data_IF_466373725063
#
_entry.id   IF_466373725063
#
_cell.length_a   1.000
_cell.length_b   1.000
_cell.length_c   1.000
_cell.angle_alpha   90.00
_cell.angle_beta   90.00
_cell.angle_gamma   90.00
#
_symmetry.space_group_name_H-M   'P 1'
#
loop_
_entity.id
_entity.type
_entity.pdbx_description
1 polymer ?
#
# COMPACT_ATOMS: atom_id res chain seq x y z
N UNK A 1 -95.12 20.10 -18.25
CA UNK A 1 -94.29 20.26 -19.27
C UNK A 1 -93.35 21.21 -19.32
N UNK A 2 -92.24 21.63 -19.28
CA UNK A 2 -90.77 22.41 -19.04
C UNK A 2 -90.40 22.08 -17.89
N UNK A 3 -89.15 22.03 -17.31
CA UNK A 3 -87.88 21.92 -17.86
C UNK A 3 -86.55 21.73 -17.05
N UNK A 4 -86.23 20.76 -16.89
CA UNK A 4 -84.78 20.79 -15.38
C UNK A 4 -83.59 21.12 -16.51
N UNK A 5 -83.25 22.01 -15.88
CA UNK A 5 -81.63 22.47 -16.19
C UNK A 5 -80.73 22.06 -15.51
N UNK A 6 -79.88 20.68 -16.56
CA UNK A 6 -78.87 20.06 -15.85
C UNK A 6 -77.70 20.85 -16.09
N UNK A 7 -77.03 21.06 -14.46
CA UNK A 7 -75.55 22.05 -14.30
C UNK A 7 -74.54 21.19 -14.39
N UNK A 8 -73.46 20.93 -15.11
CA UNK A 8 -72.44 20.10 -15.86
C UNK A 8 -71.79 20.33 -14.20
N UNK A 9 -71.51 19.56 -13.34
CA UNK A 9 -70.19 19.88 -12.80
C UNK A 9 -68.73 19.90 -13.68
N UNK A 10 -67.76 21.03 -14.08
CA UNK A 10 -66.93 20.46 -14.33
C UNK A 10 -66.05 20.08 -13.05
N UNK A 11 -64.95 18.80 -13.54
CA UNK A 11 -64.39 18.27 -12.88
C UNK A 11 -62.74 19.18 -13.44
N UNK A 12 -62.70 20.02 -12.81
CA UNK A 12 -60.93 20.99 -13.11
C UNK A 12 -59.80 19.42 -12.81
N UNK A 13 -59.30 18.75 -13.58
CA UNK A 13 -58.11 18.17 -13.79
C UNK A 13 -56.64 19.22 -13.45
N UNK A 14 -56.41 19.55 -11.96
CA UNK A 14 -55.10 19.83 -11.95
C UNK A 14 -53.88 19.09 -12.57
N UNK A 15 -53.28 19.39 -13.50
CA UNK A 15 -52.70 18.97 -13.82
C UNK A 15 -50.99 19.81 -12.95
N UNK A 16 -50.69 18.68 -12.43
CA UNK A 16 -49.41 19.37 -11.62
C UNK A 16 -48.26 19.68 -12.42
N UNK A 17 -47.94 20.66 -12.81
CA UNK A 17 -46.81 21.24 -13.49
C UNK A 17 -45.64 20.75 -12.29
N UNK A 18 -45.22 19.47 -13.00
CA UNK A 18 -43.65 19.22 -12.81
C UNK A 18 -42.81 20.15 -12.70
N UNK A 19 -42.16 20.49 -11.42
CA UNK A 19 -40.88 21.49 -11.59
C UNK A 19 -39.75 20.82 -12.40
N UNK A 20 -39.55 21.03 -14.18
CA UNK A 20 -38.57 20.90 -14.80
C UNK A 20 -37.85 21.73 -14.33
N UNK A 21 -36.20 21.28 -14.04
CA UNK A 21 -35.12 21.52 -13.48
C UNK A 21 -33.92 20.43 -13.37
N UNK A 22 -32.52 21.06 -12.91
CA UNK A 22 -31.89 20.10 -12.86
C UNK A 22 -31.84 19.32 -11.68
N UNK A 23 -31.05 18.14 -11.66
CA UNK A 23 -31.39 17.07 -10.76
C UNK A 23 -30.89 16.15 -10.61
N UNK A 24 -30.11 15.96 -9.35
CA UNK A 24 -28.74 15.02 -8.59
C UNK A 24 -29.97 14.25 -8.08
N UNK A 25 -29.58 12.70 -9.02
CA UNK A 25 -29.80 11.37 -8.33
C UNK A 25 -28.13 10.75 -8.24
N UNK A 26 -28.05 9.98 -6.99
CA UNK A 26 -26.65 9.09 -6.24
C UNK A 26 -27.41 8.15 -6.44
N UNK A 27 -26.40 6.90 -6.89
CA UNK A 27 -26.59 5.33 -6.37
C UNK A 27 -24.77 4.80 -6.29
N UNK A 28 -24.66 4.49 -5.37
CA UNK A 28 -25.95 4.41 -4.72
C UNK A 28 -25.81 5.39 -3.18
N UNK A 29 -26.85 5.69 -1.95
CA UNK A 29 -26.84 7.02 -1.34
C UNK A 29 -26.50 6.53 0.25
N UNK A 30 -25.71 5.34 0.13
CA UNK A 30 -25.34 4.56 0.74
C UNK A 30 -24.47 3.13 0.97
N UNK A 31 -22.82 3.65 1.05
CA UNK A 31 -22.22 2.92 0.72
C UNK A 31 -21.67 1.69 2.09
N UNK A 32 -22.76 0.51 2.01
CA UNK A 32 -22.11 -0.03 2.86
C UNK A 32 -20.74 -1.30 2.78
N UNK A 33 -19.37 -1.12 3.40
CA UNK A 33 -19.16 -1.33 3.36
C UNK A 33 -18.43 -2.97 3.93
N UNK A 34 -19.79 -3.23 4.47
CA UNK A 34 -19.63 -4.28 5.29
C UNK A 34 -18.83 -4.61 6.46
N UNK A 35 -18.00 -6.08 7.06
CA UNK A 35 -17.36 -5.97 7.68
C UNK A 35 -15.76 -5.83 7.15
N UNK A 36 -14.66 -5.14 7.81
CA UNK A 36 -13.61 -4.81 7.20
C UNK A 36 -12.46 -4.94 8.54
N UNK A 37 -11.19 -4.96 7.99
CA UNK A 37 -10.10 -5.31 8.92
C UNK A 37 -9.88 -3.77 9.42
N UNK A 38 -9.38 -3.18 10.43
CA UNK A 38 -8.50 -2.28 10.83
C UNK A 38 -7.36 -1.87 9.68
N UNK A 39 -7.49 -0.79 9.59
CA UNK A 39 -5.91 -0.72 8.54
C UNK A 39 -5.96 -0.57 6.83
N UNK A 40 -6.95 -1.31 6.64
CA UNK A 40 -7.80 -0.86 5.03
C UNK A 40 -8.13 0.52 4.76
N UNK A 41 -7.91 0.90 3.63
CA UNK A 41 -8.16 1.88 2.69
C UNK A 41 -9.85 1.58 1.74
N UNK A 42 -10.83 1.83 2.41
CA UNK A 42 -12.35 1.37 1.85
C UNK A 42 -12.47 2.35 0.98
N UNK A 43 -12.67 1.79 -0.35
CA UNK A 43 -12.77 2.82 -1.54
C UNK A 43 -14.89 2.82 -1.75
N UNK A 44 -15.09 3.81 -1.67
CA UNK A 44 -16.81 3.84 -1.55
C UNK A 44 -17.11 4.82 -3.09
N UNK A 45 -17.66 4.21 -3.93
CA UNK A 45 -17.72 4.56 -5.43
C UNK A 45 -19.16 5.21 -5.37
N UNK A 46 -19.77 6.74 -5.62
CA UNK A 46 -20.91 6.86 -6.03
C UNK A 46 -20.98 7.39 -7.72
N UNK A 47 -22.08 6.80 -8.29
CA UNK A 47 -22.46 7.67 -9.05
C UNK A 47 -23.59 8.67 -9.54
N UNK A 48 -22.81 9.72 -9.63
CA UNK A 48 -23.89 11.17 -9.80
C UNK A 48 -24.69 11.34 -10.87
N UNK A 49 -25.50 10.70 -11.08
CA UNK A 49 -26.31 11.58 -12.57
C UNK A 49 -27.10 12.58 -12.52
N UNK A 50 -26.71 13.79 -13.24
CA UNK A 50 -28.42 14.76 -13.74
C UNK A 50 -29.59 13.80 -14.24
N UNK A 51 -30.24 13.76 -13.68
CA UNK A 51 -32.13 12.94 -14.16
C UNK A 51 -32.96 14.04 -14.82
N UNK A 52 -32.14 15.29 -14.06
CA UNK A 52 -32.96 16.57 -14.79
C UNK A 52 -33.68 16.86 -16.34
N UNK A 53 -33.71 17.94 -16.91
CA UNK A 53 -34.23 18.84 -17.93
C UNK A 53 -33.00 19.88 -18.23
N UNK A 54 -32.26 20.17 -16.99
CA UNK A 54 -31.21 21.66 -17.24
C UNK A 54 -29.88 21.32 -16.57
N UNK A 55 -28.99 21.54 -17.28
CA UNK A 55 -27.34 21.58 -16.46
C UNK A 55 -27.51 21.76 -14.71
N UNK A 56 -26.69 20.38 -14.53
CA UNK A 56 -26.72 19.94 -12.51
C UNK A 56 -24.92 20.90 -12.60
N UNK A 57 -25.07 21.82 -12.15
CA UNK A 57 -23.61 22.82 -11.44
C UNK A 57 -23.42 22.31 -10.08
N UNK A 58 -22.14 21.31 -10.25
CA UNK A 58 -21.66 21.83 -8.65
C UNK A 58 -20.76 23.15 -8.55
N UNK A 59 -21.54 23.65 -6.71
CA UNK A 59 -21.03 25.05 -6.64
C UNK A 59 -19.32 24.52 -5.99
N UNK A 60 -18.96 24.11 -5.41
CA UNK A 60 -17.90 23.52 -4.85
C UNK A 60 -17.71 21.80 -4.69
N UNK A 61 -16.01 21.51 -4.48
CA UNK A 61 -15.75 20.53 -4.73
C UNK A 61 -16.36 19.80 -2.79
N UNK A 62 -16.95 18.09 -3.49
CA UNK A 62 -17.35 17.42 -2.03
C UNK A 62 -16.41 17.63 -0.96
N UNK A 63 -17.42 17.84 0.43
CA UNK A 63 -16.68 18.24 1.54
C UNK A 63 -16.56 16.62 2.47
N UNK A 64 -15.84 16.09 2.83
CA UNK A 64 -16.33 14.86 3.94
C UNK A 64 -15.94 15.40 5.70
N UNK A 65 -17.17 13.94 6.04
CA UNK A 65 -16.85 14.05 7.57
C UNK A 65 -15.54 13.80 8.33
N UNK A 66 -15.00 13.68 9.29
CA UNK A 66 -13.19 13.35 9.65
C UNK A 66 -12.97 12.00 9.62
N UNK A 67 -11.73 12.13 9.25
CA UNK A 67 -10.86 10.50 8.88
C UNK A 67 -11.44 10.01 7.12
N UNK A 68 -12.25 10.53 6.53
CA UNK A 68 -13.08 10.40 5.15
C UNK A 68 -11.86 11.28 3.88
N UNK A 69 -11.77 11.30 3.24
CA UNK A 69 -11.22 11.87 1.97
C UNK A 69 -12.01 11.90 1.18
N UNK A 70 -12.37 12.45 -0.28
CA UNK A 70 -12.25 12.21 -1.30
C UNK A 70 -11.78 13.11 -2.70
N UNK A 71 -11.92 12.01 -3.71
CA UNK A 71 -11.48 12.31 -5.18
C UNK A 71 -11.84 13.63 -5.05
N UNK A 72 -11.34 14.53 -5.91
CA UNK A 72 -12.01 15.92 -6.90
C UNK A 72 -13.11 15.13 -7.83
N UNK A 73 -14.29 16.07 -7.94
CA UNK A 73 -15.04 15.74 -9.25
C UNK A 73 -14.28 16.27 -10.37
N UNK A 74 -14.65 15.03 -11.31
CA UNK A 74 -13.79 15.28 -12.81
C UNK A 74 -13.86 16.22 -13.51
N UNK A 75 -15.68 16.86 -13.27
CA UNK A 75 -16.49 18.51 -13.73
C UNK A 75 -16.98 18.53 -12.86
N UNK A 76 -17.38 20.02 -12.92
CA UNK A 76 -18.22 20.74 -12.23
C UNK A 76 -19.74 20.83 -12.85
N UNK A 77 -19.92 20.25 -13.81
CA UNK A 77 -20.93 20.10 -14.59
C UNK A 77 -21.69 18.95 -15.01
N UNK A 78 -22.66 18.23 -14.92
CA UNK A 78 -23.13 17.69 -15.88
C UNK A 78 -24.63 17.78 -16.42
N UNK A 79 -24.42 17.46 -17.84
CA UNK A 79 -25.40 17.69 -19.00
C UNK A 79 -26.89 16.82 -18.76
N UNK A 80 -27.86 17.35 -19.07
CA UNK A 80 -29.09 16.56 -18.84
C UNK A 80 -28.58 14.48 -19.06
N UNK A 81 -29.07 13.52 -18.45
CA UNK A 81 -29.28 12.28 -18.52
C UNK A 81 -27.40 11.84 -17.97
N UNK A 82 -26.57 12.58 -18.20
CA UNK A 82 -25.25 12.25 -17.85
C UNK A 82 -24.78 12.01 -16.42
N UNK A 83 -23.80 11.09 -16.37
CA UNK A 83 -23.11 10.61 -15.05
C UNK A 83 -22.09 10.92 -14.77
N UNK A 84 -21.39 10.67 -13.77
CA UNK A 84 -19.92 10.54 -12.91
C UNK A 84 -19.45 10.07 -12.00
N UNK A 85 -18.38 9.69 -11.59
CA UNK A 85 -17.83 9.01 -10.46
C UNK A 85 -17.74 9.87 -9.68
N UNK A 86 -18.08 9.80 -7.77
CA UNK A 86 -17.38 10.48 -6.45
C UNK A 86 -16.56 9.52 -6.27
N UNK A 87 -15.56 9.00 -6.06
CA UNK A 87 -14.99 7.78 -5.16
C UNK A 87 -14.38 9.13 -3.82
N UNK A 88 -15.03 8.21 -2.93
CA UNK A 88 -14.50 8.26 -1.28
C UNK A 88 -13.73 7.25 -0.70
N UNK A 89 -12.74 7.67 -0.18
CA UNK A 89 -11.58 6.99 0.70
C UNK A 89 -11.90 6.92 2.59
N UNK A 90 -12.06 5.66 2.73
CA UNK A 90 -12.45 6.13 4.28
C UNK A 90 -10.97 5.11 4.65
N UNK A 91 -9.91 5.72 5.46
CA UNK A 91 -8.84 5.17 6.45
C UNK A 91 -9.63 4.08 7.50
N UNK A 92 -9.24 2.89 7.72
CA UNK A 92 -9.84 2.17 8.81
C UNK A 92 -8.81 2.06 9.95
N UNK A 93 -7.99 2.88 9.75
CA UNK A 93 -6.86 3.02 10.71
C UNK A 93 -7.35 4.06 11.99
N UNK A 94 -7.12 3.29 13.12
CA UNK A 94 -8.12 3.81 14.53
C UNK A 94 -8.85 3.25 14.94
N UNK A 95 -9.97 2.34 13.88
CA UNK A 95 -11.48 2.45 14.14
C UNK A 95 -11.62 0.28 14.77
N UNK A 96 -10.65 -0.48 14.93
CA UNK A 96 -11.26 -1.36 15.46
C UNK A 96 -11.97 -1.68 16.84
N UNK A 97 -12.84 -2.51 16.28
CA UNK A 97 -14.12 -2.77 16.70
C UNK A 97 -15.46 -1.69 17.19
N UNK A 98 -14.95 -1.03 15.94
CA UNK A 98 -16.31 -0.38 15.95
C UNK A 98 -17.29 0.00 14.95
N UNK A 99 -18.44 0.31 15.05
CA UNK A 99 -19.19 0.25 13.67
C UNK A 99 -19.21 1.88 13.51
N UNK A 100 -18.96 2.17 12.11
CA UNK A 100 -18.28 3.15 11.01
C UNK A 100 -20.17 3.97 10.72
N UNK A 101 -19.72 5.00 10.78
CA UNK A 101 -20.57 5.74 10.07
C UNK A 101 -20.36 7.05 9.65
N UNK A 102 -20.03 7.67 8.27
CA UNK A 102 -18.94 8.63 7.64
C UNK A 102 -20.19 9.34 6.49
N UNK A 103 -19.88 10.59 6.31
CA UNK A 103 -20.45 11.23 5.65
C UNK A 103 -19.61 12.10 4.67
N UNK A 104 -20.40 12.35 3.21
CA UNK A 104 -19.45 13.01 2.19
C UNK A 104 -21.03 13.61 1.79
N UNK A 105 -20.53 15.35 1.35
CA UNK A 105 -21.41 16.05 1.06
C UNK A 105 -20.86 16.88 -0.61
N UNK A 106 -22.20 16.60 -1.10
CA UNK A 106 -22.06 16.99 -2.56
C UNK A 106 -23.36 17.91 -2.53
N UNK A 107 -22.69 19.10 -3.42
CA UNK A 107 -23.31 20.17 -3.79
C UNK A 107 -23.63 20.47 -5.15
N UNK A 108 -24.94 21.14 -5.30
CA UNK A 108 -25.43 21.72 -6.27
C UNK A 108 -26.24 22.45 -6.87
N UNK A 109 -26.62 22.76 -7.67
CA UNK A 109 -27.75 23.65 -8.36
C UNK A 109 -29.37 23.06 -7.97
N UNK A 110 -29.47 21.79 -7.86
CA UNK A 110 -30.95 21.04 -7.66
C UNK A 110 -31.04 21.42 -6.30
N UNK A 111 -32.47 22.46 -6.64
CA UNK A 111 -33.51 23.20 -5.52
C UNK A 111 -33.78 22.28 -4.82
N UNK A 112 -34.27 20.43 -5.12
CA UNK A 112 -34.31 20.12 -4.18
C UNK A 112 -33.54 19.31 -3.04
N UNK A 113 -32.04 19.06 -3.13
CA UNK A 113 -30.81 18.67 -2.70
C UNK A 113 -29.95 19.76 -2.95
N UNK A 114 -29.64 20.71 -2.72
CA UNK A 114 -28.77 21.55 -2.87
C UNK A 114 -27.86 21.22 -1.76
N UNK A 115 -27.68 20.49 -0.93
CA UNK A 115 -26.73 20.00 -0.45
C UNK A 115 -26.86 18.20 0.05
N UNK A 116 -26.50 17.15 -0.85
CA UNK A 116 -27.05 16.02 -0.65
C UNK A 116 -25.87 15.12 -0.14
N UNK A 117 -26.83 14.42 1.09
CA UNK A 117 -25.32 13.61 2.13
C UNK A 117 -25.86 12.51 1.68
N UNK A 118 -24.14 11.73 1.70
CA UNK A 118 -24.00 9.73 1.02
C UNK A 118 -23.68 9.75 2.17
N UNK A 119 -23.79 8.26 2.70
CA UNK A 119 -23.10 7.76 3.56
C UNK A 119 -22.22 6.33 3.25
N UNK A 120 -21.23 6.61 4.47
CA UNK A 120 -20.23 5.39 4.11
C UNK A 120 -20.48 4.55 5.62
N UNK A 121 -20.52 3.22 5.56
CA UNK A 121 -21.26 2.51 6.39
C UNK A 121 -20.62 1.01 6.65
N UNK A 122 -20.25 0.80 7.91
CA UNK A 122 -19.92 -0.43 8.27
C UNK A 122 -19.24 -1.01 9.60
N UNK A 123 -18.71 -2.14 9.61
CA UNK A 123 -18.20 -2.88 10.67
C UNK A 123 -16.50 -2.50 10.69
N UNK A 124 -15.86 -1.88 11.16
CA UNK A 124 -14.31 -2.62 11.67
C UNK A 124 -14.13 -3.00 12.79
N UNK A 125 -13.40 -4.68 12.15
CA UNK A 125 -13.09 -5.15 13.07
C UNK A 125 -12.04 -4.88 13.23
N UNK A 126 -11.11 -5.42 15.16
CA UNK A 126 -9.69 -5.41 14.91
C UNK A 126 -8.90 -6.30 14.05
N UNK A 127 -7.98 -5.83 13.75
CA UNK A 127 -6.47 -6.46 12.99
C UNK A 127 -6.23 -7.60 13.76
N UNK A 128 -5.91 -8.82 12.94
CA UNK A 128 -5.32 -10.14 13.79
C UNK A 128 -3.83 -9.62 13.38
N UNK A 129 -2.99 -10.49 14.35
CA UNK A 129 -1.60 -10.37 14.88
C UNK A 129 -1.18 -10.37 13.60
N UNK A 130 -1.57 -11.25 12.45
CA UNK A 130 -0.47 -11.35 11.22
C UNK A 130 -1.55 -10.81 10.18
N UNK A 131 -2.12 -9.41 10.24
CA UNK A 131 -2.44 -8.77 9.55
C UNK A 131 -1.95 -7.18 9.66
N UNK A 132 -1.38 -7.31 8.74
CA UNK A 132 -0.39 -5.42 8.23
C UNK A 132 -0.94 -4.81 7.89
N UNK A 133 -1.04 -2.91 7.65
CA UNK A 133 -1.74 -2.19 6.62
C UNK A 133 -0.95 -1.71 6.07
N UNK A 134 -1.22 -1.66 4.51
CA UNK A 134 -0.15 -0.98 3.42
C UNK A 134 1.08 0.27 4.22
N UNK A 135 0.31 0.88 5.47
CA UNK A 135 0.58 2.19 6.39
C UNK A 135 1.79 1.55 7.10
N UNK A 136 1.51 0.63 7.81
CA UNK A 136 2.96 -0.33 8.24
C UNK A 136 3.78 -0.88 7.54
N UNK A 137 3.51 -2.01 6.78
CA UNK A 137 4.35 -1.89 5.74
C UNK A 137 5.38 -0.89 5.73
N UNK A 138 4.53 0.53 4.42
CA UNK A 138 5.09 1.73 4.53
C UNK A 138 5.95 2.44 5.28
N UNK A 139 6.10 2.39 6.15
CA UNK A 139 6.72 2.94 7.15
C UNK A 139 7.87 2.08 7.84
N UNK A 140 7.79 0.71 8.03
CA UNK A 140 8.99 -0.27 7.83
C UNK A 140 10.00 -0.43 6.89
N UNK A 141 9.23 -0.03 5.56
CA UNK A 141 9.86 -0.82 4.48
C UNK A 141 11.24 -0.01 4.14
N UNK A 142 12.45 -0.67 4.10
CA UNK A 142 13.50 -0.15 3.79
C UNK A 142 13.76 -1.17 2.41
N UNK A 143 15.02 -0.18 1.84
CA UNK A 143 15.35 -1.25 0.73
C UNK A 143 16.90 -2.21 1.30
N UNK A 144 17.82 -2.67 0.95
CA UNK A 144 19.11 -3.22 0.97
C UNK A 144 19.73 -3.71 -0.24
N UNK A 145 21.07 -2.75 0.06
CA UNK A 145 21.95 -2.88 -1.45
C UNK A 145 22.79 -3.72 -1.35
N UNK A 146 23.56 -4.50 -1.89
CA UNK A 146 24.84 -4.72 -1.66
C UNK A 146 25.55 -4.49 -3.05
N UNK A 147 26.59 -3.68 -2.68
CA UNK A 147 27.65 -3.11 -3.68
C UNK A 147 28.30 -3.98 -4.57
N UNK A 148 28.79 -5.28 -4.12
CA UNK A 148 29.95 -6.34 -4.21
C UNK A 148 29.67 -6.12 -5.43
N UNK A 149 30.59 -6.82 -6.16
CA UNK A 149 30.19 -7.88 -7.07
C UNK A 149 29.49 -8.74 -7.92
N UNK A 150 28.45 -9.60 -8.46
CA UNK A 150 27.58 -9.85 -8.62
C UNK A 150 28.39 -11.87 -8.15
N UNK A 151 29.66 -11.80 -8.07
CA UNK A 151 29.89 -13.23 -8.00
C UNK A 151 30.27 -13.06 -6.43
N UNK A 152 30.61 -12.47 -6.10
CA UNK A 152 30.37 -12.15 -4.41
C UNK A 152 29.03 -12.16 -3.39
N UNK A 153 28.04 -11.76 -4.26
CA UNK A 153 26.59 -11.59 -4.18
C UNK A 153 26.15 -12.98 -3.99
N UNK A 154 26.09 -13.75 -4.83
CA UNK A 154 26.41 -14.67 -5.19
C UNK A 154 26.24 -16.00 -4.24
N UNK A 155 27.80 -15.83 -3.91
CA UNK A 155 28.28 -16.70 -2.67
C UNK A 155 27.65 -16.65 -1.59
N UNK A 156 27.21 -15.33 -1.38
CA UNK A 156 26.73 -15.35 -0.11
C UNK A 156 26.12 -13.74 0.42
N UNK A 157 24.86 -13.39 1.02
CA UNK A 157 24.20 -11.75 0.64
C UNK A 157 23.47 -11.79 2.15
N UNK A 158 23.03 -10.60 2.20
CA UNK A 158 22.09 -10.59 3.22
C UNK A 158 20.78 -10.33 2.78
N UNK A 159 19.53 -11.27 3.08
CA UNK A 159 18.42 -11.69 2.74
C UNK A 159 17.49 -10.79 2.55
N UNK A 160 16.95 -10.98 0.88
CA UNK A 160 16.34 -9.56 0.68
C UNK A 160 17.08 -8.33 0.17
N UNK A 161 18.51 -8.32 0.00
CA UNK A 161 19.44 -7.53 -0.56
C UNK A 161 18.83 -7.41 -1.69
N UNK A 162 19.45 -6.37 -2.97
CA UNK A 162 19.13 -6.79 -4.07
C UNK A 162 20.72 -6.39 -4.51
N UNK A 163 21.20 -6.97 -5.83
CA UNK A 163 22.48 -6.63 -6.19
C UNK A 163 23.11 -5.46 -7.04
N UNK A 164 23.46 -4.19 -6.61
CA UNK A 164 24.03 -3.11 -7.64
C UNK A 164 25.46 -2.39 -6.99
N UNK A 165 26.20 -3.31 -7.81
CA UNK A 165 27.66 -2.88 -7.86
C UNK A 165 28.03 -1.46 -7.85
N UNK A 166 28.76 -1.08 -6.96
CA UNK A 166 29.43 0.22 -6.62
C UNK A 166 29.40 1.02 -8.06
N UNK A 167 30.19 0.48 -8.99
CA UNK A 167 30.60 1.01 -10.35
C UNK A 167 29.24 1.78 -10.67
N UNK A 168 27.98 0.71 -10.56
CA UNK A 168 26.48 0.60 -12.09
C UNK A 168 25.59 2.25 -11.07
N UNK A 169 25.55 1.90 -9.52
CA UNK A 169 25.15 2.64 -8.94
C UNK A 169 24.24 3.86 -9.04
N UNK A 170 24.87 5.06 -9.70
CA UNK A 170 24.88 6.10 -10.19
C UNK A 170 23.92 6.14 -11.62
N UNK A 171 24.01 4.91 -12.02
CA UNK A 171 22.51 4.92 -13.20
C UNK A 171 21.53 4.49 -12.67
N UNK A 172 21.40 3.77 -11.23
CA UNK A 172 20.25 3.66 -10.71
C UNK A 172 19.55 4.67 -9.76
N UNK A 173 19.89 5.80 -9.83
CA UNK A 173 19.57 6.69 -8.68
C UNK A 173 17.97 7.42 -9.70
N UNK A 174 17.55 6.99 -10.89
CA UNK A 174 16.55 7.25 -11.55
C UNK A 174 15.27 6.39 -11.03
N UNK A 175 15.89 4.90 -10.39
CA UNK A 175 14.84 3.87 -9.98
C UNK A 175 14.80 4.28 -8.96
N UNK A 176 15.59 4.23 -8.01
CA UNK A 176 15.71 4.31 -6.47
C UNK A 176 14.44 5.17 -5.53
N UNK A 177 13.71 4.70 -4.75
CA UNK A 177 12.68 5.65 -4.05
C UNK A 177 13.55 6.02 -2.97
N UNK A 178 13.10 7.43 -2.74
CA UNK A 178 13.47 8.16 -2.46
C UNK A 178 13.34 8.61 -0.62
N UNK A 179 11.68 8.36 -0.67
CA UNK A 179 11.10 7.85 0.11
C UNK A 179 11.28 6.87 1.28
N UNK A 180 12.10 5.92 1.20
CA UNK A 180 12.66 5.00 1.91
C UNK A 180 13.56 4.72 2.82
N UNK A 181 14.00 4.50 3.49
CA UNK A 181 15.64 4.32 4.04
C UNK A 181 16.22 3.71 2.65
N UNK A 182 17.22 3.66 2.39
CA UNK A 182 18.30 2.96 1.77
C UNK A 182 19.33 2.30 2.48
N UNK A 183 19.67 1.26 2.75
CA UNK A 183 20.94 0.31 3.72
C UNK A 183 21.78 0.18 2.88
N UNK A 184 22.76 0.24 2.26
CA UNK A 184 24.20 -0.31 1.41
C UNK A 184 24.99 -0.88 1.90
N UNK A 185 25.51 -1.86 1.78
CA UNK A 185 26.97 -2.83 2.41
C UNK A 185 27.91 -2.94 0.72
N UNK A 186 29.07 -2.95 1.39
CA UNK A 186 30.09 -3.95 0.83
C UNK A 186 30.76 -4.83 1.42
N UNK A 187 32.08 -5.70 1.05
CA UNK A 187 33.13 -6.46 1.82
C UNK A 187 33.00 -5.91 3.99
N UNK A 188 33.22 -4.79 3.44
CA UNK A 188 34.13 -4.22 4.57
C UNK A 188 33.55 -2.63 5.50
N UNK A 189 32.65 -2.12 4.97
CA UNK A 189 32.40 -0.56 4.61
C UNK A 189 32.59 0.61 3.96
N UNK A 190 33.82 0.50 3.28
CA UNK A 190 33.98 1.25 3.08
C UNK A 190 33.67 1.78 1.50
N UNK A 191 33.22 1.54 0.51
CA UNK A 191 32.57 1.71 -0.50
C UNK A 191 30.87 2.19 -0.45
N UNK A 192 30.67 1.12 0.91
CA UNK A 192 29.30 1.71 1.14
C UNK A 192 28.60 3.18 1.88
N UNK A 193 30.34 3.45 2.54
CA UNK A 193 29.97 4.89 3.21
C UNK A 193 30.14 5.99 2.61
N UNK A 194 30.74 5.73 1.29
CA UNK A 194 31.22 6.78 -0.40
C UNK A 194 29.81 6.65 -0.98
N UNK A 195 29.02 5.59 -1.04
CA UNK A 195 27.49 5.29 -1.97
C UNK A 195 26.67 6.02 -0.87
N UNK A 196 26.85 6.21 0.47
CA UNK A 196 25.37 6.67 1.31
C UNK A 196 25.68 7.94 1.26
N UNK A 197 26.82 8.90 1.49
CA UNK A 197 27.24 9.97 0.67
C UNK A 197 26.99 10.52 0.19
N UNK A 198 27.26 9.97 -1.25
CA UNK A 198 26.67 10.12 -2.44
C UNK A 198 24.78 9.99 -2.93
N UNK A 199 24.37 8.67 -2.47
CA UNK A 199 22.69 9.21 -2.56
C UNK A 199 22.37 10.55 -1.84
N UNK A 200 22.90 10.49 -0.50
CA UNK A 200 22.61 11.80 0.57
C UNK A 200 22.70 13.14 -0.29
N UNK A 201 23.88 13.32 -1.07
CA UNK A 201 23.77 14.83 -1.60
C UNK A 201 23.04 14.57 -3.02
N UNK A 202 22.42 13.36 -3.37
CA UNK A 202 21.40 13.44 -4.61
C UNK A 202 20.37 13.35 -3.92
N UNK A 203 19.85 13.63 -2.86
CA UNK A 203 18.66 13.96 -2.21
C UNK A 203 18.17 12.96 -1.52
N UNK A 204 18.49 11.51 -1.58
CA UNK A 204 18.17 10.18 -0.33
C UNK A 204 18.93 10.51 0.63
N UNK A 205 18.02 10.93 1.46
CA UNK A 205 18.72 11.67 2.89
C UNK A 205 18.53 10.43 4.15
N UNK A 206 17.51 9.62 4.15
CA UNK A 206 17.92 8.34 4.68
C UNK A 206 18.79 7.19 4.19
N UNK A 207 19.61 7.40 3.42
CA UNK A 207 20.98 6.65 3.17
C UNK A 207 21.26 6.27 3.72
N UNK A 208 22.06 5.03 4.30
CA UNK A 208 23.29 4.71 5.17
C UNK A 208 23.65 3.38 5.17
N UNK A 209 25.23 3.55 5.31
CA UNK A 209 26.24 2.22 5.04
C UNK A 209 25.58 1.59 6.31
N UNK A 210 25.47 0.25 5.94
CA UNK A 210 25.74 -0.62 7.24
C UNK A 210 27.55 -0.68 7.33
N UNK A 211 27.43 -0.49 9.01
CA UNK A 211 28.79 -0.27 9.80
C UNK A 211 29.79 -1.39 9.53
N UNK A 212 31.10 -1.46 8.79
CA UNK A 212 31.86 -2.47 8.70
C UNK A 212 31.89 -3.55 7.43
N UNK A 213 30.72 -2.84 6.70
CA UNK A 213 30.00 -3.91 5.62
C UNK A 213 29.77 -5.44 6.40
N UNK A 214 29.82 -6.32 5.19
CA UNK A 214 29.35 -7.81 5.39
C UNK A 214 30.46 -8.39 6.42
N UNK A 215 31.58 -8.12 6.62
CA UNK A 215 32.36 -8.27 7.46
C UNK A 215 31.99 -7.39 9.50
N UNK A 216 31.55 -6.53 8.84
CA UNK A 216 30.78 -5.72 10.47
C UNK A 216 29.56 -6.50 10.80
N UNK A 217 28.56 -6.81 9.59
CA UNK A 217 27.23 -7.84 10.32
C UNK A 217 27.98 -9.24 10.74
N UNK A 218 28.75 -9.58 9.99
CA UNK A 218 29.49 -11.27 10.77
C UNK A 218 29.82 -10.74 12.30
N UNK A 219 30.66 -10.15 12.20
CA UNK A 219 31.45 -9.56 13.76
C UNK A 219 30.25 -9.03 14.81
N UNK A 220 29.60 -8.90 14.64
CA UNK A 220 28.34 -8.09 15.57
C UNK A 220 27.49 -9.13 15.76
N UNK A 221 26.77 -9.85 14.58
CA UNK A 221 25.54 -10.73 14.71
C UNK A 221 25.53 -12.46 13.83
N UNK A 222 26.92 -12.58 13.67
CA UNK A 222 27.35 -13.80 13.25
C UNK A 222 26.84 -14.07 11.11
N UNK A 223 26.44 -15.05 10.93
CA UNK A 223 25.99 -15.04 9.80
C UNK A 223 23.99 -14.47 9.66
N UNK A 224 24.05 -14.51 10.73
CA UNK A 224 22.41 -13.92 10.84
C UNK A 224 22.04 -13.50 9.55
N UNK A 225 21.21 -14.11 8.98
CA UNK A 225 20.36 -13.38 7.48
C UNK A 225 20.91 -13.58 6.67
N UNK A 226 22.19 -13.87 6.65
CA UNK A 226 22.61 -14.23 5.38
C UNK A 226 22.20 -15.57 4.45
N UNK A 227 22.19 -15.45 3.17
CA UNK A 227 22.07 -15.96 1.94
C UNK A 227 22.83 -16.78 1.44
N UNK A 228 23.42 -18.43 1.88
CA UNK A 228 24.51 -18.91 1.23
C UNK A 228 24.37 -19.15 -0.34
N UNK A 229 25.32 -18.86 -1.20
CA UNK A 229 25.36 -19.93 -2.38
C UNK A 229 25.58 -21.38 -2.05
N UNK A 230 24.65 -22.61 -3.03
CA UNK A 230 25.05 -23.69 -2.69
C UNK A 230 26.64 -24.27 -2.59
N UNK A 231 26.66 -25.01 -1.61
CA UNK A 231 27.97 -26.08 -1.70
C UNK A 231 29.10 -24.77 -1.52
N UNK A 232 28.77 -23.49 -0.79
CA UNK A 232 30.11 -22.41 -0.58
C UNK A 232 30.12 -23.01 0.82
N UNK A 233 31.63 -22.41 1.36
CA UNK A 233 32.45 -22.28 2.66
C UNK A 233 31.31 -21.27 3.45
N UNK A 234 30.61 -21.20 5.01
CA UNK A 234 30.29 -20.17 5.74
C UNK A 234 31.45 -19.49 5.85
N UNK A 235 31.60 -18.18 5.90
CA UNK A 235 33.15 -17.91 5.82
C UNK A 235 33.01 -16.13 5.77
N UNK A 236 33.02 -15.04 6.80
CA UNK A 236 33.13 -13.76 6.46
C UNK A 236 33.96 -13.01 4.69
N UNK A 237 34.00 -12.39 4.34
CA UNK A 237 34.40 -11.26 3.77
C UNK A 237 35.79 -11.02 4.60
N UNK A 238 37.04 -10.99 4.18
CA UNK A 238 38.20 -10.41 4.72
C UNK A 238 38.49 -9.07 4.38
N UNK A 239 39.19 -8.43 5.01
CA UNK A 239 39.60 -6.74 4.71
C UNK A 239 39.58 -6.32 6.17
N UNK A 240 39.94 -5.29 6.40
CA UNK A 240 40.04 -3.92 7.36
C UNK A 240 38.23 -3.41 7.94
N UNK A 241 37.39 -3.65 8.71
CA UNK A 241 36.13 -2.95 8.84
C UNK A 241 36.24 -1.44 8.60
N UNK A 242 35.65 -0.78 7.68
CA UNK A 242 35.40 0.90 7.88
C UNK A 242 33.87 0.83 8.50
N UNK A 243 34.22 1.74 9.93
CA UNK A 243 32.91 2.15 10.53
C UNK A 243 32.75 3.71 10.43
N UNK A 244 33.39 4.46 9.85
CA UNK A 244 33.25 6.03 9.58
C UNK A 244 31.71 6.19 8.57
N UNK A 245 31.35 7.02 8.80
CA UNK A 245 30.34 7.82 7.66
C UNK A 245 29.23 7.61 7.43
N UNK A 246 28.27 8.26 8.02
CA UNK A 246 26.31 7.79 7.59
C UNK A 246 26.51 6.61 7.99
N UNK A 247 26.53 5.78 8.77
CA UNK A 247 26.99 4.39 9.19
C UNK A 247 25.80 4.12 10.17
N UNK A 248 25.26 2.83 10.40
CA UNK A 248 24.32 1.81 11.10
C UNK A 248 24.99 0.93 11.14
N UNK A 249 24.90 0.43 12.81
CA UNK A 249 24.97 -0.80 13.35
C UNK A 249 24.26 -2.18 12.98
N UNK A 250 25.11 -2.75 12.38
CA UNK A 250 24.29 -4.13 12.22
C UNK A 250 23.45 -4.56 13.24
N UNK A 251 23.18 -4.28 14.89
CA UNK A 251 22.57 -4.75 15.71
C UNK A 251 21.05 -4.79 15.83
N UNK A 252 21.11 -3.00 14.91
CA UNK A 252 19.98 -2.16 15.02
C UNK A 252 19.30 -2.91 13.71
N UNK A 253 19.96 -2.96 12.77
CA UNK A 253 18.48 -3.67 11.57
C UNK A 253 18.43 -5.15 11.71
N UNK A 254 19.51 -5.89 12.92
CA UNK A 254 19.11 -7.43 12.76
C UNK A 254 18.14 -7.14 13.93
N UNK A 255 17.56 -6.31 14.78
CA UNK A 255 16.47 -5.72 15.82
C UNK A 255 15.11 -6.23 14.92
N UNK A 256 14.69 -5.77 13.77
CA UNK A 256 13.55 -6.07 13.02
C UNK A 256 13.72 -6.34 11.63
N UNK A 257 14.77 -7.33 11.26
CA UNK A 257 15.02 -7.34 10.10
C UNK A 257 13.70 -7.54 9.24
N UNK A 258 13.76 -7.03 7.99
CA UNK A 258 12.68 -7.24 6.98
C UNK A 258 12.79 -7.96 5.83
N UNK A 259 12.06 -9.07 5.51
CA UNK A 259 11.83 -9.57 3.93
C UNK A 259 10.68 -9.39 3.64
N UNK A 260 10.61 -9.21 2.48
CA UNK A 260 8.99 -9.42 1.61
C UNK A 260 8.85 -11.01 0.69
N UNK A 261 7.67 -11.13 1.03
CA UNK A 261 7.86 -12.37 -0.08
C UNK A 261 6.40 -12.41 -0.56
N UNK A 262 6.48 -12.10 -2.06
CA UNK A 262 5.10 -12.15 -3.08
C UNK A 262 4.90 -13.58 -3.40
N UNK A 263 3.34 -13.89 -3.22
CA UNK A 263 2.90 -15.45 -3.36
C UNK A 263 2.19 -15.18 -4.81
N UNK A 264 2.49 -13.41 -5.68
CA UNK A 264 1.82 -13.69 -7.09
C UNK A 264 2.68 -14.65 -7.81
N UNK A 265 2.06 -15.24 -9.17
CA UNK A 265 2.85 -15.48 -10.36
C UNK A 265 3.69 -15.03 -10.56
N UNK A 266 4.83 -15.78 -11.55
CA UNK A 266 6.14 -15.04 -11.67
C UNK A 266 5.59 -13.62 -12.78
N UNK A 267 5.13 -14.39 -13.63
CA UNK A 267 4.63 -12.94 -14.68
C UNK A 267 4.11 -11.77 -14.08
N UNK A 268 3.07 -11.96 -12.72
CA UNK A 268 2.60 -11.21 -11.99
C UNK A 268 3.31 -9.84 -11.59
N UNK A 269 4.54 -10.75 -10.78
CA UNK A 269 5.72 -10.66 -10.15
C UNK A 269 6.46 -9.46 -10.88
N UNK A 270 6.51 -10.17 -12.30
CA UNK A 270 7.77 -9.16 -13.05
C UNK A 270 7.05 -7.88 -13.56
N UNK A 271 5.46 -7.44 -13.23
CA UNK A 271 4.93 -6.13 -14.06
C UNK A 271 5.28 -5.66 -12.73
N UNK A 272 5.72 -5.68 -11.89
CA UNK A 272 5.73 -4.98 -10.86
C UNK A 272 5.83 -5.39 -9.30
N UNK A 273 6.93 -5.50 -8.70
CA UNK A 273 7.35 -6.01 -7.51
C UNK A 273 7.63 -5.05 -6.64
N UNK A 274 7.92 -5.57 -4.61
CA UNK A 274 8.75 -4.43 -3.68
C UNK A 274 10.35 -5.05 -4.72
N UNK A 275 11.20 -4.22 -4.49
CA UNK A 275 12.37 -4.62 -4.49
C UNK A 275 13.02 -5.29 -3.59
N UNK A 276 13.98 -5.96 -3.70
CA UNK A 276 14.41 -7.47 -2.83
C UNK A 276 13.34 -8.37 -2.24
N UNK A 277 12.18 -8.50 -2.94
CA UNK A 277 11.20 -9.31 -2.96
C UNK A 277 11.41 -10.56 -3.25
N UNK A 278 10.95 -11.60 -2.43
CA UNK A 278 11.29 -13.46 -2.71
C UNK A 278 10.07 -13.33 -3.90
N UNK A 279 10.01 -13.88 -5.30
CA UNK A 279 9.00 -14.78 -5.43
C UNK A 279 8.80 -16.02 -5.61
N UNK A 280 7.66 -16.40 -4.30
CA UNK A 280 7.39 -18.01 -4.62
C UNK A 280 5.87 -17.96 -4.36
N UNK A 281 5.33 -19.55 -4.91
CA UNK A 281 4.08 -19.34 -4.59
C UNK A 281 3.75 -20.26 -3.25
N UNK A 282 2.54 -20.27 -2.52
CA UNK A 282 1.59 -20.53 -1.42
C UNK A 282 2.36 -21.96 -1.00
N UNK A 283 2.49 -22.65 -2.29
CA UNK A 283 3.09 -24.46 -1.76
C UNK A 283 4.49 -24.58 -1.27
N UNK A 284 5.02 -23.09 -1.99
CA UNK A 284 6.72 -23.42 -1.56
C UNK A 284 6.78 -23.15 -0.58
N UNK A 285 5.87 -22.16 0.30
CA UNK A 285 6.57 -21.24 1.83
C UNK A 285 6.77 -22.12 2.87
N UNK A 286 6.63 -23.38 3.14
CA UNK A 286 6.81 -24.53 3.93
C UNK A 286 8.39 -24.73 3.55
N UNK A 287 8.58 -24.99 2.62
CA UNK A 287 10.09 -25.41 1.83
C UNK A 287 11.02 -24.43 1.92
N UNK A 288 10.72 -23.28 1.62
CA UNK A 288 11.63 -21.60 1.71
C UNK A 288 11.52 -21.35 3.06
N UNK A 289 11.09 -21.57 3.74
CA UNK A 289 10.74 -21.70 5.30
C UNK A 289 11.94 -21.88 6.42
N UNK A 290 12.36 -23.31 5.57
CA UNK A 290 13.29 -24.34 6.18
C UNK A 290 14.62 -23.92 5.71
N UNK A 291 14.17 -23.07 4.63
CA UNK A 291 15.87 -22.60 4.02
C UNK A 291 16.38 -21.29 4.51
N UNK A 292 15.41 -21.18 5.71
CA UNK A 292 15.57 -19.49 5.68
C UNK A 292 17.21 -19.55 6.65
N UNK A 293 17.85 -18.39 6.66
CA UNK A 293 18.89 -18.65 7.18
C UNK A 293 18.68 -18.21 8.87
N UNK A 294 19.74 -18.51 9.38
CA UNK A 294 19.81 -18.13 11.10
C UNK A 294 19.13 -16.58 11.10
N UNK A 295 18.48 -16.57 11.84
CA UNK A 295 17.81 -14.89 12.82
C UNK A 295 19.32 -14.54 13.74
N UNK A 296 19.75 -15.09 14.45
CA UNK A 296 20.24 -15.71 15.56
C UNK A 296 19.33 -14.59 16.67
N UNK A 297 20.39 -13.65 17.51
CA UNK A 297 19.45 -13.11 18.61
C UNK A 297 18.30 -11.35 17.83
N UNK A 298 18.29 -11.55 16.78
CA UNK A 298 17.60 -10.69 15.70
C UNK A 298 16.19 -11.07 15.75
N UNK A 299 15.31 -10.31 14.89
CA UNK A 299 13.85 -10.64 14.85
C UNK A 299 13.86 -10.83 13.50
N UNK A 300 13.08 -11.70 12.66
CA UNK A 300 12.53 -11.60 11.02
C UNK A 300 11.35 -11.24 10.63
N UNK A 301 10.77 -10.18 10.46
CA UNK A 301 9.57 -9.80 9.78
C UNK A 301 9.35 -9.72 8.56
N UNK A 302 8.99 -11.48 8.27
CA UNK A 302 8.44 -11.57 6.98
C UNK A 302 7.07 -10.77 6.44
N UNK A 303 6.74 -10.12 5.31
CA UNK A 303 5.66 -9.34 4.89
C UNK A 303 5.40 -10.75 3.29
N UNK A 304 4.14 -11.31 3.30
CA UNK A 304 3.68 -11.63 2.47
C UNK A 304 2.04 -11.34 1.82
N UNK A 305 2.97 -10.47 0.67
CA UNK A 305 1.86 -10.08 -0.61
C UNK A 305 1.09 -10.83 -1.31
N UNK A 306 0.61 -10.80 -2.25
CA UNK A 306 -0.36 -11.03 -3.35
C UNK A 306 -1.63 -9.74 -3.71
N UNK A 307 -1.76 -10.20 -4.88
CA UNK A 307 -3.31 -9.29 -5.16
C UNK A 307 -4.62 -9.06 -4.32
N UNK A 308 -5.28 -10.09 -3.51
CA UNK A 308 -5.87 -10.07 -3.08
C UNK A 308 -5.59 -9.86 -1.36
N UNK A 309 -4.69 -10.20 -0.54
CA UNK A 309 -3.99 -10.54 0.11
C UNK A 309 -4.44 -11.72 1.09
N UNK A 310 -5.07 -12.74 0.12
CA UNK A 310 -5.57 -13.79 0.31
C UNK A 310 -4.89 -14.79 0.87
N UNK A 311 -3.88 -15.11 -0.50
CA UNK A 311 -2.88 -15.73 0.12
C UNK A 311 -1.75 -15.82 0.95
N UNK A 312 -1.51 -14.30 0.71
CA UNK A 312 -0.34 -13.64 1.63
C UNK A 312 -0.98 -13.62 3.27
N UNK A 313 -2.10 -13.58 3.87
CA UNK A 313 -2.99 -14.02 4.77
C UNK A 313 -2.65 -15.46 5.35
N UNK A 314 -2.98 -16.07 4.45
CA UNK A 314 -2.51 -18.10 4.81
C UNK A 314 -1.22 -18.30 4.64
N UNK A 315 -0.73 -17.45 4.41
CA UNK A 315 1.11 -18.23 4.14
C UNK A 315 1.37 -17.42 5.49
N UNK A 316 0.88 -16.22 5.77
CA UNK A 316 1.53 -15.07 7.17
C UNK A 316 1.01 -16.10 8.34
N UNK A 317 -0.43 -16.67 8.16
CA UNK A 317 -0.67 -17.59 9.62
C UNK A 317 -0.25 -18.70 9.75
N UNK A 318 0.56 -19.69 8.68
CA UNK A 318 1.01 -20.61 8.78
C UNK A 318 2.92 -20.21 9.20
N UNK A 319 3.29 -19.50 8.19
CA UNK A 319 4.40 -18.77 9.04
C UNK A 319 4.52 -18.70 10.29
N UNK A 320 3.82 -17.75 11.35
CA UNK A 320 3.48 -17.70 12.62
C UNK A 320 3.43 -18.70 13.04
N UNK A 321 2.65 -20.29 12.83
CA UNK A 321 2.17 -21.16 13.82
C UNK A 321 3.67 -22.09 13.61
N UNK A 322 4.60 -21.66 12.63
CA UNK A 322 6.31 -22.56 12.20
C UNK A 322 7.46 -21.68 12.77
N UNK A 323 7.32 -20.94 13.71
CA UNK A 323 8.05 -20.08 14.20
C UNK A 323 8.69 -19.03 13.52
N UNK A 324 7.87 -18.20 12.96
CA UNK A 324 7.82 -17.03 12.64
C UNK A 324 6.75 -15.99 13.20
N UNK A 325 6.94 -15.62 14.32
CA UNK A 325 5.72 -15.20 14.96
C UNK A 325 5.76 -13.61 14.69
N UNK A 326 6.39 -13.20 14.06
CA UNK A 326 6.73 -11.83 13.04
C UNK A 326 6.40 -11.39 12.03
N UNK A 327 5.56 -12.94 11.48
CA UNK A 327 4.94 -12.58 10.09
C UNK A 327 3.50 -12.41 9.86
N UNK A 328 3.92 -11.32 8.67
CA UNK A 328 2.72 -10.80 8.57
C UNK A 328 1.90 -10.82 6.97
N UNK A 329 0.93 -10.93 6.37
CA UNK A 329 0.48 -10.06 5.25
C UNK A 329 -0.44 -8.89 5.37
N UNK A 330 0.23 -8.37 3.97
CA UNK A 330 -0.26 -7.32 3.53
C UNK A 330 -1.93 -7.54 3.29
N UNK A 331 -2.91 -7.03 4.38
CA UNK A 331 -4.15 -6.70 4.41
C UNK A 331 -4.64 -6.40 2.94
N UNK A 332 -5.67 -6.89 2.64
CA UNK A 332 -6.17 -6.82 0.51
C UNK A 332 -5.80 -6.36 -0.10
N UNK A 333 -4.08 -6.91 0.04
CA UNK A 333 -3.08 -7.00 -1.00
C UNK A 333 -2.48 -5.90 -1.69
N UNK A 334 -1.84 -5.98 -2.71
CA UNK A 334 -1.09 -4.92 -3.77
C UNK A 334 -2.27 -3.75 -3.90
N UNK A 335 -3.64 -3.84 -4.24
CA UNK A 335 -4.54 -2.64 -4.37
C UNK A 335 -4.54 -1.75 -3.03
N UNK A 336 -4.43 -2.45 -2.01
CA UNK A 336 -4.02 -1.48 -1.05
C UNK A 336 -2.73 -0.50 -0.53
N UNK A 337 -1.50 -0.77 -1.24
CA UNK A 337 -0.72 -0.12 -1.42
C UNK A 337 -0.46 0.83 -2.55
N UNK A 338 -1.52 0.39 -3.96
CA UNK A 338 -1.44 1.23 -5.19
C UNK A 338 -2.42 2.21 -4.78
N UNK A 339 -3.08 2.42 -4.19
CA UNK A 339 -4.68 3.11 -3.53
C UNK A 339 -3.99 4.09 -2.77
N UNK A 340 -2.81 3.95 -1.96
CA UNK A 340 -2.30 4.80 -0.62
C UNK A 340 -0.89 5.41 -1.79
N UNK A 341 -0.21 5.14 -2.46
CA UNK A 341 0.96 4.97 -2.87
C UNK A 341 1.26 5.26 -4.40
N UNK A 342 0.55 4.77 -5.06
CA UNK A 342 0.44 4.09 -6.19
C UNK A 342 1.77 2.90 -6.54
N UNK A 343 2.38 3.46 -7.56
CA UNK A 343 3.50 2.35 -8.11
C UNK A 343 4.75 2.14 -7.27
N UNK A 344 4.73 3.39 -6.22
CA UNK A 344 6.07 3.79 -5.50
C UNK A 344 6.95 2.19 -4.76
N UNK A 345 7.91 2.34 -5.15
CA UNK A 345 9.00 0.63 -5.07
C UNK A 345 8.14 -0.59 -5.48
N UNK A 346 7.60 -0.12 -6.59
CA UNK A 346 6.49 -1.39 -7.56
C UNK A 346 7.74 -1.11 -8.77
N UNK A 347 8.83 -2.41 -9.01
CA UNK A 347 9.61 -2.56 -9.85
C UNK A 347 9.05 -3.55 -11.03
N UNK A 348 9.50 -3.05 -12.47
CA UNK A 348 9.23 -4.17 -13.07
C UNK A 348 10.36 -4.81 -13.29
N UNK A 349 10.46 -6.17 -13.99
CA UNK A 349 11.44 -7.19 -13.60
C UNK A 349 12.14 -6.92 -14.95
#
# INVERSE_FOLDING_TARGET
MIKWLACPLAVVFLFGVGWAGPRLVVDPETYDFGTVAEGLLVEATFTLTNAGDAPLIFDRQPSTSCGCTSAPLPKMELAPGESMELVALFDSTGYGGRQVHKYVYVYSNDPRAERKTLTITGTVRDAAPYEGSASTLYYGFYLLIDLRPPEEYARGHLLGAINIPFSELEGWLVRLPREFTIYLYDATGGQAAQAAKLLQERGFVAARAISGGLLGWWNAVGDAFIVWGEGVEHAPPQGQPYYGGYAVQPQFLARSYQVIVDLRAPEEFSSGHFPGAVNLSLQEVPGWAQGLPPVGEGKLQIWCVDDAGTFACQAALWLRGNGFPDARCLIGGLPQWRARYGDLALWEG
#
